data_IF_089301962455
#
_entry.id   IF_089301962455
#
_cell.length_a   1.000
_cell.length_b   1.000
_cell.length_c   1.000
_cell.angle_alpha   90.00
_cell.angle_beta   90.00
_cell.angle_gamma   90.00
#
_symmetry.space_group_name_H-M   'P 1'
#
loop_
_entity.id
_entity.type
_entity.pdbx_description
1 polymer ?
#
# COMPACT_ATOMS: atom_id res chain seq x y z
N UNK A 1 6.87 29.05 58.96
CA UNK A 1 6.26 28.14 57.95
C UNK A 1 6.91 27.75 56.97
N UNK A 2 7.40 26.46 56.50
CA UNK A 2 7.90 25.71 55.39
C UNK A 2 7.11 26.36 54.09
N UNK A 3 7.37 26.64 52.96
CA UNK A 3 7.01 25.41 51.73
C UNK A 3 7.92 26.03 50.56
N UNK A 4 9.34 25.31 50.18
CA UNK A 4 9.66 25.42 48.55
C UNK A 4 8.87 24.48 47.79
N UNK A 5 8.45 25.07 46.78
CA UNK A 5 7.97 24.28 45.17
C UNK A 5 8.99 25.27 44.08
N UNK A 6 10.57 24.95 43.47
CA UNK A 6 10.53 24.17 42.29
C UNK A 6 10.04 24.68 41.17
N UNK A 7 11.35 25.07 40.28
CA UNK A 7 10.58 26.13 39.30
C UNK A 7 10.68 25.01 38.37
N UNK A 8 9.70 25.15 37.14
CA UNK A 8 9.19 25.19 35.70
C UNK A 8 10.09 25.64 34.71
N UNK A 9 10.87 25.37 33.99
CA UNK A 9 11.56 26.26 33.17
C UNK A 9 10.81 25.75 31.60
N UNK A 10 10.28 26.37 31.05
CA UNK A 10 9.43 26.42 30.05
C UNK A 10 10.50 27.10 28.83
N UNK A 11 11.44 26.24 28.07
CA UNK A 11 11.84 27.01 26.94
C UNK A 11 10.94 27.19 25.63
N UNK A 12 10.49 28.25 25.22
CA UNK A 12 9.77 29.02 24.03
C UNK A 12 10.94 28.54 22.80
N UNK A 13 10.53 27.60 21.92
CA UNK A 13 11.61 28.08 20.34
C UNK A 13 10.48 28.57 19.13
N UNK A 14 10.88 29.78 19.18
CA UNK A 14 10.75 30.56 17.65
C UNK A 14 9.74 29.60 16.67
N UNK A 15 8.77 29.73 15.88
CA UNK A 15 8.03 29.48 14.85
C UNK A 15 8.88 30.50 13.88
N UNK A 16 9.80 30.10 12.53
CA UNK A 16 9.75 30.80 11.72
C UNK A 16 9.07 30.41 10.87
N UNK A 17 8.35 31.25 9.36
CA UNK A 17 7.31 30.41 8.64
C UNK A 17 8.14 30.22 7.20
N UNK A 18 8.02 29.78 6.52
CA UNK A 18 8.61 29.55 5.42
C UNK A 18 7.76 28.51 3.96
N UNK A 19 7.28 29.34 3.74
CA UNK A 19 6.68 29.08 1.97
C UNK A 19 5.87 27.60 1.28
N UNK A 20 4.62 27.81 1.27
CA UNK A 20 3.25 26.68 1.05
C UNK A 20 3.97 26.56 -0.36
N UNK A 21 4.92 25.59 -1.10
CA UNK A 21 5.23 24.62 -2.15
C UNK A 21 5.23 23.43 -1.39
N UNK A 22 4.54 22.45 -1.15
CA UNK A 22 5.08 20.80 -1.65
C UNK A 22 3.63 20.14 -1.77
N UNK A 23 3.66 20.03 -3.01
CA UNK A 23 3.49 18.38 -3.71
C UNK A 23 3.49 17.04 -3.06
N UNK A 24 3.20 17.32 -2.16
CA UNK A 24 3.69 15.83 -1.73
C UNK A 24 2.55 14.77 -1.34
N UNK A 25 3.00 14.55 -2.78
CA UNK A 25 2.10 12.66 -2.95
C UNK A 25 2.76 11.58 -1.81
N UNK A 26 2.26 11.59 -0.69
CA UNK A 26 2.61 10.84 0.06
C UNK A 26 2.56 9.07 -0.37
N UNK A 27 3.37 8.17 -1.17
CA UNK A 27 3.06 7.33 -1.24
C UNK A 27 3.60 6.69 -0.31
N UNK A 28 2.64 6.16 0.91
CA UNK A 28 2.63 5.07 1.93
C UNK A 28 1.96 3.73 2.04
N UNK A 29 3.06 3.01 1.71
CA UNK A 29 3.31 1.69 2.19
C UNK A 29 3.89 1.28 2.86
N UNK A 30 3.88 1.39 4.60
CA UNK A 30 3.98 0.44 5.38
C UNK A 30 3.83 -0.92 5.26
N UNK A 31 4.41 -2.03 4.96
CA UNK A 31 4.45 -2.99 5.01
C UNK A 31 4.97 -3.57 6.61
N UNK A 32 4.02 -4.29 7.26
CA UNK A 32 3.71 -4.78 8.86
C UNK A 32 5.18 -5.89 8.63
N UNK A 33 6.55 -6.05 8.59
CA UNK A 33 7.70 -6.85 8.90
C UNK A 33 7.48 -7.18 10.56
N UNK A 34 7.41 -8.46 10.28
CA UNK A 34 7.20 -9.67 11.40
C UNK A 34 9.09 -8.65 11.89
N UNK A 35 9.19 -9.07 13.10
CA UNK A 35 10.14 -7.85 14.24
C UNK A 35 11.98 -7.88 13.41
N UNK A 36 11.94 -9.23 12.77
CA UNK A 36 13.49 -9.47 12.25
C UNK A 36 13.69 -8.80 10.66
N UNK A 37 13.31 -7.68 9.86
CA UNK A 37 13.23 -7.72 8.81
C UNK A 37 13.13 -5.84 8.33
N UNK A 38 12.80 -5.28 9.39
CA UNK A 38 13.26 -3.70 9.07
C UNK A 38 14.48 -3.22 7.96
N UNK A 39 15.68 -4.01 8.42
CA UNK A 39 17.17 -3.93 7.80
C UNK A 39 16.95 -3.94 6.28
N UNK A 40 15.62 -5.64 5.81
CA UNK A 40 15.81 -5.58 4.33
C UNK A 40 14.61 -4.81 3.81
N UNK A 41 13.97 -4.32 4.19
CA UNK A 41 12.53 -3.55 3.43
C UNK A 41 13.34 -2.23 2.84
N UNK A 42 14.62 -1.34 3.88
CA UNK A 42 15.20 -0.23 3.10
C UNK A 42 16.50 -0.75 1.89
N UNK A 43 16.94 -1.84 2.22
CA UNK A 43 17.99 -2.15 0.83
C UNK A 43 17.34 -2.81 -0.16
N UNK A 44 16.10 -3.36 -0.09
CA UNK A 44 15.39 -3.76 -0.95
C UNK A 44 14.45 -2.44 -1.77
N UNK A 45 14.02 -1.68 -1.19
CA UNK A 45 13.37 -0.12 -1.59
C UNK A 45 14.53 0.43 -2.17
N UNK A 46 15.90 0.23 -1.47
CA UNK A 46 16.83 1.42 -2.27
C UNK A 46 17.56 0.26 -3.19
N UNK A 47 17.58 -0.89 -3.46
CA UNK A 47 18.04 -1.81 -4.84
C UNK A 47 17.41 -1.62 -5.49
N UNK A 48 16.29 -1.46 -5.27
CA UNK A 48 14.58 -1.86 -6.41
C UNK A 48 15.09 0.09 -6.80
N UNK A 49 15.03 1.14 -5.75
CA UNK A 49 15.29 2.46 -6.83
C UNK A 49 16.84 2.20 -7.50
N UNK A 50 17.34 2.40 -7.07
CA UNK A 50 19.37 2.50 -7.53
C UNK A 50 18.97 1.44 -8.73
N UNK A 51 18.63 0.24 -9.18
CA UNK A 51 18.25 -0.62 -10.17
C UNK A 51 17.02 0.20 -11.25
N UNK A 52 16.30 0.82 -11.12
CA UNK A 52 15.26 1.13 -11.96
C UNK A 52 15.88 2.53 -12.16
N UNK A 53 16.53 3.14 -11.75
CA UNK A 53 17.25 4.45 -12.23
C UNK A 53 18.24 3.73 -13.28
N UNK A 54 19.28 2.57 -13.16
CA UNK A 54 20.33 2.27 -13.93
C UNK A 54 19.74 1.49 -14.89
N UNK A 55 18.21 1.12 -14.71
CA UNK A 55 17.78 0.02 -15.72
C UNK A 55 16.46 0.54 -16.48
N UNK A 56 16.28 1.72 -16.97
CA UNK A 56 15.24 2.22 -17.91
C UNK A 56 14.63 1.47 -18.53
N UNK A 57 15.23 0.29 -19.34
CA UNK A 57 14.83 -0.55 -20.18
C UNK A 57 14.10 -2.10 -19.45
N UNK A 58 13.87 -2.69 -18.58
CA UNK A 58 13.75 -3.60 -17.70
C UNK A 58 12.11 -3.16 -17.35
N UNK A 59 11.70 -2.21 -16.72
CA UNK A 59 10.77 -2.09 -16.28
C UNK A 59 9.34 -2.31 -16.91
N UNK A 60 8.25 -3.48 -17.07
CA UNK A 60 7.48 -2.98 -17.86
C UNK A 60 5.71 -2.80 -16.64
N UNK A 61 5.32 -1.15 -17.18
CA UNK A 61 4.25 -0.83 -16.60
C UNK A 61 2.97 -1.44 -16.41
N UNK A 62 2.46 -1.89 -15.63
CA UNK A 62 0.59 -1.82 -15.72
C UNK A 62 -0.04 -1.29 -15.50
N UNK A 63 -0.93 -0.96 -16.37
CA UNK A 63 -1.84 -0.01 -16.30
C UNK A 63 -3.15 -0.12 -16.77
N UNK A 64 -3.27 -1.49 -17.27
CA UNK A 64 -4.72 -1.84 -17.89
C UNK A 64 -4.98 -3.42 -17.25
N UNK A 65 -6.14 -3.97 -17.48
CA UNK A 65 -6.75 -5.47 -17.08
C UNK A 65 -6.21 -6.01 -18.26
N UNK A 66 -5.59 -6.15 -18.98
CA UNK A 66 -4.98 -7.65 -20.42
C UNK A 66 -3.47 -6.92 -19.87
N UNK A 67 -2.64 -6.29 -19.65
CA UNK A 67 -1.47 -6.65 -19.14
C UNK A 67 -1.25 -6.86 -17.67
N UNK A 68 -1.87 -6.53 -16.68
CA UNK A 68 -2.80 -7.36 -15.32
C UNK A 68 -2.65 -8.35 -15.44
N UNK A 69 -3.49 -9.21 -16.26
CA UNK A 69 -3.64 -10.56 -16.10
C UNK A 69 -2.87 -11.15 -17.19
N UNK A 70 -1.97 -11.23 -18.04
CA UNK A 70 -0.61 -11.47 -18.87
C UNK A 70 0.15 -11.64 -17.69
N UNK A 71 0.73 -10.59 -16.98
CA UNK A 71 1.59 -10.57 -16.04
C UNK A 71 1.77 -10.71 -14.31
N UNK A 72 0.54 -10.88 -13.85
CA UNK A 72 0.43 -11.06 -12.54
C UNK A 72 -0.85 -12.14 -12.33
N UNK A 73 -0.83 -12.84 -11.22
CA UNK A 73 -1.81 -13.45 -10.40
C UNK A 73 -2.18 -12.67 -9.05
N UNK A 74 -3.14 -12.87 -8.47
CA UNK A 74 -3.35 -12.41 -7.23
C UNK A 74 -4.29 -13.35 -6.69
N UNK A 75 -3.88 -13.51 -5.16
CA UNK A 75 -5.06 -14.10 -4.05
C UNK A 75 -5.46 -13.32 -2.64
N UNK A 76 -6.71 -13.83 -2.15
CA UNK A 76 -6.43 -13.60 -0.80
C UNK A 76 -5.72 -13.99 -0.01
N UNK A 77 -4.64 -13.76 0.90
CA UNK A 77 -4.18 -14.80 1.57
C UNK A 77 -4.44 -14.55 3.29
N UNK A 78 -5.25 -13.23 3.41
CA UNK A 78 -5.89 -13.19 4.58
C UNK A 78 -7.10 -11.76 4.79
N UNK A 79 -7.95 -12.39 5.55
CA UNK A 79 -9.23 -11.29 5.78
C UNK A 79 -9.11 -11.11 7.45
N UNK A 80 -9.01 -10.03 7.67
CA UNK A 80 -9.30 -9.37 9.35
C UNK A 80 -9.96 -8.40 9.39
N UNK A 81 -10.90 -8.70 10.13
CA UNK A 81 -12.39 -7.98 10.58
C UNK A 81 -11.91 -6.67 11.79
N UNK A 82 -12.21 -6.10 12.19
CA UNK A 82 -11.83 -5.01 13.16
C UNK A 82 -13.53 -4.71 12.90
N UNK A 83 -14.40 -3.83 14.42
CA UNK A 83 -15.35 -3.28 14.46
C UNK A 83 -16.24 -2.57 13.01
N UNK A 84 -15.09 -1.99 12.72
CA UNK A 84 -15.86 -1.06 11.55
C UNK A 84 -15.60 -1.13 10.47
N UNK A 85 -14.14 -2.19 10.52
CA UNK A 85 -13.32 -1.73 8.50
C UNK A 85 -12.76 -3.39 8.83
N UNK A 86 -12.57 -3.69 7.10
CA UNK A 86 -11.61 -5.01 7.03
C UNK A 86 -10.21 -4.92 6.49
N UNK A 87 -9.16 -5.55 6.82
CA UNK A 87 -8.34 -5.48 6.16
C UNK A 87 -8.09 -6.86 5.09
N UNK A 88 -8.07 -6.80 3.86
CA UNK A 88 -7.59 -7.73 2.95
C UNK A 88 -6.10 -7.83 2.60
N UNK A 89 -5.46 -8.33 2.96
CA UNK A 89 -4.39 -8.92 2.58
C UNK A 89 -4.25 -9.90 0.78
N UNK A 90 -3.72 -9.21 0.14
CA UNK A 90 -3.74 -9.65 -1.38
C UNK A 90 -2.08 -10.15 -1.57
N UNK A 91 -1.82 -11.04 -1.75
CA UNK A 91 -0.73 -11.45 -2.61
C UNK A 91 -0.78 -11.17 -4.07
N UNK A 92 0.60 -10.53 -4.26
CA UNK A 92 0.69 -10.36 -5.88
C UNK A 92 2.03 -11.07 -6.48
N UNK A 93 1.67 -12.00 -7.51
CA UNK A 93 2.74 -12.76 -8.10
C UNK A 93 3.05 -12.63 -9.32
N UNK A 94 4.29 -12.19 -9.78
CA UNK A 94 4.92 -11.68 -10.88
C UNK A 94 5.40 -13.06 -11.59
N UNK A 95 4.52 -13.79 -13.01
CA UNK A 95 4.45 -14.86 -13.32
C UNK A 95 5.49 -14.48 -14.44
N UNK A 96 6.52 -13.66 -14.59
CA UNK A 96 7.62 -12.80 -15.71
C UNK A 96 8.62 -12.64 -14.29
N UNK A 97 9.70 -13.32 -15.87
CA UNK A 97 11.18 -12.64 -15.84
C UNK A 97 11.47 -11.14 -15.51
N UNK A 98 10.47 -10.20 -16.09
CA UNK A 98 10.71 -8.69 -15.93
C UNK A 98 10.27 -7.98 -14.47
N UNK A 99 10.80 -7.17 -14.47
CA UNK A 99 10.52 -6.39 -12.99
C UNK A 99 8.78 -5.37 -13.71
N UNK A 100 8.29 -5.95 -12.82
CA UNK A 100 6.82 -5.09 -13.32
C UNK A 100 6.54 -4.28 -11.81
N UNK A 101 6.14 -2.70 -12.51
CA UNK A 101 5.17 -1.56 -11.83
C UNK A 101 3.42 -1.53 -12.17
N UNK A 102 2.63 -2.29 -11.25
CA UNK A 102 1.50 -1.94 -11.12
C UNK A 102 0.90 -0.66 -10.90
N UNK A 103 0.73 0.44 -11.78
CA UNK A 103 0.35 1.55 -11.12
C UNK A 103 -1.71 2.19 -10.96
N UNK A 104 -1.87 3.16 -10.57
CA UNK A 104 -2.64 3.86 -10.84
C UNK A 104 -4.30 2.53 -9.78
N UNK A 105 -3.48 2.15 -8.13
CA UNK A 105 -4.30 0.95 -7.59
C UNK A 105 -5.32 2.22 -6.91
N UNK A 106 -5.09 3.06 -6.50
CA UNK A 106 -5.52 4.53 -5.85
C UNK A 106 -7.16 5.03 -6.44
N UNK A 107 -6.84 4.35 -7.91
CA UNK A 107 -8.05 4.45 -8.65
C UNK A 107 -9.36 3.82 -8.35
N UNK A 108 -10.19 4.46 -8.02
CA UNK A 108 -11.99 3.73 -8.30
C UNK A 108 -12.29 2.66 -9.64
N UNK A 109 -12.00 2.81 -10.12
CA UNK A 109 -12.03 1.98 -11.50
C UNK A 109 -11.26 0.35 -11.41
N UNK A 110 -9.92 0.67 -10.53
CA UNK A 110 -8.74 -0.58 -10.80
C UNK A 110 -8.60 -0.98 -9.54
N UNK A 111 -9.24 -0.01 -8.11
CA UNK A 111 -9.19 -1.19 -7.46
C UNK A 111 -10.41 -0.55 -6.27
N UNK A 112 -11.20 -1.40 -6.56
CA UNK A 112 -12.77 -1.64 -5.01
C UNK A 112 -12.83 -2.81 -4.55
N UNK A 113 -13.62 -2.87 -3.29
CA UNK A 113 -14.32 -3.95 -2.98
C UNK A 113 -15.64 -3.78 -3.47
N UNK A 114 -16.66 -4.63 -3.09
CA UNK A 114 -17.80 -4.85 -3.57
C UNK A 114 -18.75 -5.46 -2.05
N UNK A 115 -19.79 -4.62 -1.56
CA UNK A 115 -20.47 -4.85 -0.03
C UNK A 115 -21.34 -6.04 -0.38
N UNK A 116 -21.95 -6.88 0.38
CA UNK A 116 -23.15 -7.87 0.02
C UNK A 116 -24.40 -6.38 -0.44
N UNK A 117 -24.52 -5.31 -0.14
CA UNK A 117 -25.82 -4.97 -0.67
C UNK A 117 -25.55 -4.02 -2.22
N UNK A 118 -24.09 -4.89 -2.49
CA UNK A 118 -23.54 -4.49 -3.94
C UNK A 118 -22.68 -2.55 -4.31
N UNK A 119 -23.00 -2.34 -3.10
CA UNK A 119 -22.12 -0.84 -3.52
C UNK A 119 -20.69 -1.05 -3.46
N UNK A 120 -20.10 -0.27 -4.53
CA UNK A 120 -18.78 -0.53 -4.49
C UNK A 120 -18.02 0.63 -3.16
N UNK A 121 -17.02 -0.07 -2.58
CA UNK A 121 -16.01 0.34 -1.44
C UNK A 121 -15.02 0.45 -1.74
N UNK A 122 -14.40 2.01 -2.02
CA UNK A 122 -13.19 1.62 -1.72
C UNK A 122 -12.48 1.62 -0.27
N UNK A 123 -10.64 1.58 -0.75
CA UNK A 123 -9.80 1.19 0.00
C UNK A 123 -9.43 2.82 1.18
N UNK A 124 -9.39 2.76 2.62
CA UNK A 124 -9.54 3.83 3.12
C UNK A 124 -8.15 4.31 3.07
N UNK A 125 -7.26 3.12 2.91
CA UNK A 125 -5.85 3.30 2.81
C UNK A 125 -5.42 3.25 1.21
N UNK A 126 -4.67 4.55 0.54
CA UNK A 126 -4.66 4.47 -0.56
C UNK A 126 -3.37 3.92 -0.99
N UNK A 127 -3.15 3.13 -1.93
CA UNK A 127 -1.98 2.23 -2.15
C UNK A 127 -2.34 2.68 -3.58
N UNK A 128 -0.99 3.40 -4.46
CA UNK A 128 -1.08 3.52 -5.88
C UNK A 128 -0.25 2.94 -6.56
N UNK A 129 0.37 2.29 -6.27
CA UNK A 129 1.79 1.46 -6.67
C UNK A 129 2.20 0.36 -6.26
N UNK A 130 2.08 -1.38 -6.61
CA UNK A 130 2.88 -2.09 -6.39
C UNK A 130 4.72 -2.56 -7.50
N UNK A 131 5.12 -2.61 -6.98
CA UNK A 131 6.57 -2.84 -7.54
C UNK A 131 6.84 -4.19 -7.34
N UNK A 132 7.02 -5.24 -8.72
CA UNK A 132 7.24 -6.87 -8.35
C UNK A 132 8.68 -6.81 -8.80
N UNK A 133 9.33 -7.29 -8.13
CA UNK A 133 10.96 -8.02 -8.57
C UNK A 133 10.51 -9.32 -9.46
N UNK A 134 11.41 -9.82 -10.37
CA UNK A 134 11.28 -10.59 -11.13
C UNK A 134 11.47 -12.07 -10.50
N UNK A 135 10.19 -13.21 -10.81
CA UNK A 135 9.45 -13.86 -10.09
C UNK A 135 9.12 -14.09 -8.74
N UNK A 136 8.80 -12.77 -8.05
CA UNK A 136 8.62 -12.43 -7.04
C UNK A 136 7.19 -12.66 -6.50
N UNK A 137 7.18 -12.83 -5.39
CA UNK A 137 5.54 -12.35 -5.10
C UNK A 137 6.22 -11.29 -3.56
N UNK A 138 4.46 -10.64 -3.35
CA UNK A 138 4.57 -9.60 -2.41
C UNK A 138 2.97 -10.04 -1.50
N UNK A 139 3.05 -9.27 -0.34
CA UNK A 139 1.43 -8.96 0.43
C UNK A 139 1.52 -7.32 0.29
N UNK A 140 0.17 -7.61 0.44
CA UNK A 140 0.01 -6.00 0.18
C UNK A 140 -1.66 -6.03 1.01
N UNK A 141 -1.89 -5.16 1.68
CA UNK A 141 -2.78 -4.80 2.71
C UNK A 141 -3.97 -3.92 2.29
N UNK A 142 -5.26 -3.89 2.03
CA UNK A 142 -5.94 -2.99 1.70
C UNK A 142 -7.27 -2.91 2.41
N UNK A 143 -7.32 -1.88 3.11
CA UNK A 143 -8.09 -1.64 4.43
C UNK A 143 -9.48 -0.70 4.03
N UNK A 144 -10.49 -1.68 3.83
CA UNK A 144 -12.03 -0.65 3.60
C UNK A 144 -12.70 -0.57 5.22
N UNK A 145 -13.25 0.72 5.09
CA UNK A 145 -13.84 1.06 6.27
C UNK A 145 -15.78 0.23 6.27
N UNK A 146 -15.96 -0.81 5.85
CA UNK A 146 -16.62 -1.75 5.86
C UNK A 146 -16.20 -2.90 6.40
N UNK A 147 -17.83 -3.78 7.03
CA UNK A 147 -17.49 -5.17 7.45
C UNK A 147 -18.06 -5.73 6.56
N UNK A 148 -18.69 -5.76 5.91
CA UNK A 148 -19.85 -6.61 5.01
C UNK A 148 -19.12 -6.67 3.52
N UNK A 149 -17.97 -6.89 3.38
CA UNK A 149 -17.40 -7.30 1.56
C UNK A 149 -17.88 -8.26 1.18
N UNK A 150 -17.61 -8.33 0.18
CA UNK A 150 -18.10 -10.19 -0.69
C UNK A 150 -17.26 -10.18 -1.34
N UNK A 151 -16.60 -9.40 -2.26
CA UNK A 151 -15.21 -9.24 -3.00
C UNK A 151 -14.99 -8.44 -3.33
N UNK A 152 -13.47 -8.19 -3.45
CA UNK A 152 -12.48 -7.01 -4.28
C UNK A 152 -12.36 -7.14 -5.71
N UNK A 153 -11.96 -5.89 -6.13
CA UNK A 153 -11.96 -5.89 -7.62
C UNK A 153 -10.96 -5.37 -8.18
N UNK A 154 -9.72 -6.11 -8.76
CA UNK A 154 -8.07 -5.43 -9.37
C UNK A 154 -8.00 -5.54 -10.39
N UNK A 155 -7.90 -4.47 -11.43
CA UNK A 155 -7.95 -4.23 -13.07
C UNK A 155 -8.84 -5.86 -13.72
N UNK A 156 -10.16 -5.81 -13.02
CA UNK A 156 -11.32 -6.85 -13.84
C UNK A 156 -11.30 -7.90 -12.88
N UNK A 157 -10.16 -8.31 -12.35
CA UNK A 157 -10.11 -9.46 -12.17
C UNK A 157 -10.64 -9.51 -10.50
N UNK A 158 -11.69 -10.62 -10.52
CA UNK A 158 -12.61 -10.75 -9.20
C UNK A 158 -11.92 -11.72 -8.20
N UNK A 159 -11.75 -11.28 -7.15
CA UNK A 159 -11.99 -12.45 -5.64
C UNK A 159 -12.93 -12.25 -4.55
N UNK A 160 -13.03 -13.35 -4.52
CA UNK A 160 -14.07 -13.48 -3.38
C UNK A 160 -13.54 -13.41 -1.94
N UNK A 161 -13.90 -12.82 -1.05
CA UNK A 161 -13.91 -12.31 0.10
C UNK A 161 -15.19 -13.90 0.91
N UNK A 162 -14.04 -14.49 1.36
CA UNK A 162 -14.74 -16.17 2.17
C UNK A 162 -14.09 -15.73 3.56
N UNK A 163 -15.44 -15.72 4.22
CA UNK A 163 -15.14 -15.69 5.40
C UNK A 163 -14.80 -17.05 6.41
#
# INVERSE_FOLDING_TARGET
>A
MKKLIFGLFLITAVSFGANNEFSDTVSSIVSTAVEGSKEVATGIKQGIDQGIEKGKKMIVTIDNPKTFKEYVDIEVTAIKNTKNSTVITINYKNKSNKILRIVNLDKSENLFAVAKNKDKVFSSKRISDVNLLKNSEIEVDYTFDNTNLKKIKIYNKELNIRL
#
